data_IF_428767364278
#
_entry.id   IF_428767364278
#
_cell.length_a   1.000
_cell.length_b   1.000
_cell.length_c   1.000
_cell.angle_alpha   90.00
_cell.angle_beta   90.00
_cell.angle_gamma   90.00
#
_symmetry.space_group_name_H-M   'P 1'
#
loop_
_entity.id
_entity.type
_entity.pdbx_description
1 polymer ?
#
# COMPACT_ATOMS: atom_id res chain seq x y z
N UNK A 1 -10.98 33.19 -3.33
CA UNK A 1 -12.11 32.33 -3.19
C UNK A 1 -12.68 31.30 -2.11
N UNK A 2 -13.48 30.86 -1.59
CA UNK A 2 -13.73 30.07 -0.69
C UNK A 2 -14.82 28.61 -1.90
N UNK A 3 -14.69 27.55 -1.18
CA UNK A 3 -15.14 26.03 -1.86
C UNK A 3 -16.78 26.63 -2.09
N UNK A 4 -17.34 27.72 -0.99
CA UNK A 4 -18.60 27.95 -0.98
C UNK A 4 -19.01 29.55 -2.65
N UNK A 5 -18.00 29.51 -3.01
CA UNK A 5 -17.92 30.69 -4.35
C UNK A 5 -17.58 29.44 -5.36
N UNK A 6 -17.84 27.75 -5.56
CA UNK A 6 -18.14 27.54 -6.78
C UNK A 6 -19.42 28.00 -7.92
N UNK A 7 -18.55 28.13 -8.96
CA UNK A 7 -19.70 29.15 -10.39
C UNK A 7 -20.30 28.12 -10.56
N UNK A 8 -21.69 28.25 -10.68
CA UNK A 8 -22.82 27.48 -11.54
C UNK A 8 -22.15 27.41 -12.97
N UNK A 9 -22.42 25.54 -13.25
CA UNK A 9 -22.20 24.99 -14.24
C UNK A 9 -23.04 25.05 -15.18
N UNK A 10 -22.41 24.54 -16.19
CA UNK A 10 -23.34 25.53 -17.60
C UNK A 10 -24.18 24.05 -18.21
N UNK A 11 -25.36 23.92 -18.41
CA UNK A 11 -26.89 23.18 -18.07
C UNK A 11 -26.94 22.63 -20.00
N UNK A 12 -26.67 23.55 -20.70
CA UNK A 12 -26.58 23.46 -22.42
C UNK A 12 -25.85 24.14 -22.68
N UNK A 13 -24.87 23.85 -23.73
CA UNK A 13 -24.13 24.80 -24.77
C UNK A 13 -24.90 25.59 -25.27
N UNK A 14 -23.97 26.86 -25.59
CA UNK A 14 -24.72 27.75 -26.51
C UNK A 14 -25.30 27.37 -27.61
N UNK A 15 -26.02 27.44 -28.08
CA UNK A 15 -26.79 27.83 -29.22
C UNK A 15 -26.90 26.58 -29.76
N UNK A 16 -27.29 25.30 -29.23
CA UNK A 16 -27.24 24.30 -29.13
C UNK A 16 -28.55 23.86 -30.42
N UNK A 17 -29.57 24.56 -30.39
CA UNK A 17 -31.11 24.49 -30.54
C UNK A 17 -30.50 25.53 -31.74
N UNK A 18 -29.66 26.24 -32.38
CA UNK A 18 -29.60 27.56 -32.80
C UNK A 18 -29.04 27.88 -34.36
N UNK A 19 -29.05 28.32 -35.24
CA UNK A 19 -28.46 27.99 -36.65
C UNK A 19 -26.71 28.55 -35.96
N UNK A 20 -26.13 27.77 -36.64
CA UNK A 20 -24.80 27.61 -36.09
C UNK A 20 -23.69 26.87 -37.25
N UNK A 21 -22.60 27.18 -37.84
CA UNK A 21 -21.70 26.87 -38.27
C UNK A 21 -20.92 26.16 -37.80
N UNK A 22 -19.79 24.82 -38.10
CA UNK A 22 -18.81 24.38 -37.89
C UNK A 22 -17.63 25.30 -37.78
N UNK A 23 -16.90 25.47 -37.07
CA UNK A 23 -15.69 26.27 -37.34
C UNK A 23 -14.61 25.07 -37.93
N UNK A 24 -14.18 25.21 -38.86
CA UNK A 24 -12.93 24.85 -39.57
C UNK A 24 -11.89 24.97 -38.44
N UNK A 25 -11.23 23.77 -38.55
CA UNK A 25 -9.61 24.26 -37.94
C UNK A 25 -9.04 25.07 -38.68
N UNK A 26 -8.51 25.09 -40.12
CA UNK A 26 -7.58 25.50 -41.09
C UNK A 26 -7.96 26.73 -41.71
N UNK A 27 -7.64 27.84 -41.90
CA UNK A 27 -7.98 28.54 -43.05
C UNK A 27 -7.76 28.20 -44.40
N UNK A 28 -8.10 29.29 -45.27
CA UNK A 28 -8.45 28.77 -46.75
C UNK A 28 -8.50 30.25 -47.47
N UNK A 29 -8.10 30.46 -48.73
CA UNK A 29 -8.18 31.85 -49.43
C UNK A 29 -10.17 31.30 -49.32
N UNK A 30 -10.37 30.75 -49.61
CA UNK A 30 -12.01 30.49 -49.71
C UNK A 30 -12.46 30.66 -48.23
N UNK A 31 -12.17 30.70 -46.96
CA UNK A 31 -12.59 30.94 -46.13
C UNK A 31 -12.51 32.40 -45.74
N UNK A 32 -11.27 33.31 -45.87
CA UNK A 32 -10.88 34.03 -45.78
C UNK A 32 -11.68 35.12 -46.89
N UNK A 33 -11.82 35.11 -47.67
CA UNK A 33 -13.01 35.69 -48.94
C UNK A 33 -14.38 35.85 -48.75
N UNK A 34 -14.84 34.74 -48.18
CA UNK A 34 -16.05 34.90 -47.55
C UNK A 34 -16.13 35.40 -46.01
N UNK A 35 -15.30 35.73 -45.25
CA UNK A 35 -15.54 36.14 -43.72
C UNK A 35 -15.82 34.87 -43.25
N UNK A 36 -15.35 33.56 -43.10
CA UNK A 36 -16.01 32.59 -42.08
C UNK A 36 -14.74 32.24 -41.30
N UNK A 37 -14.96 32.33 -40.21
CA UNK A 37 -14.28 31.87 -38.62
C UNK A 37 -13.72 30.47 -38.95
N UNK A 38 -12.90 30.91 -38.34
CA UNK A 38 -11.86 29.66 -38.37
C UNK A 38 -11.14 28.96 -37.00
N UNK A 39 -10.44 28.33 -36.65
CA UNK A 39 -9.73 27.96 -35.52
C UNK A 39 -8.39 28.26 -35.58
N UNK A 40 -7.83 28.53 -36.64
CA UNK A 40 -6.58 29.11 -37.01
C UNK A 40 -6.39 30.60 -37.01
N UNK A 41 -7.52 31.43 -37.82
CA UNK A 41 -7.61 32.74 -37.87
C UNK A 41 -8.24 33.77 -36.93
N UNK A 42 -8.99 32.93 -36.42
CA UNK A 42 -10.77 33.12 -35.48
C UNK A 42 -11.39 34.04 -36.74
N UNK A 43 -11.76 35.42 -36.30
CA UNK A 43 -12.60 35.46 -37.03
C UNK A 43 -11.74 36.97 -38.48
N UNK A 44 -11.89 36.40 -39.78
CA UNK A 44 -10.96 36.93 -40.71
C UNK A 44 -10.39 38.49 -41.15
N UNK A 45 -9.49 38.77 -41.82
CA UNK A 45 -9.12 40.52 -41.50
C UNK A 45 -10.63 41.13 -42.43
N UNK A 46 -11.49 40.71 -43.29
CA UNK A 46 -12.43 40.63 -44.31
C UNK A 46 -13.67 41.54 -43.46
N UNK A 47 -13.62 40.82 -42.09
CA UNK A 47 -14.56 41.00 -41.40
C UNK A 47 -14.40 42.10 -40.48
N UNK A 48 -13.41 42.88 -40.35
CA UNK A 48 -12.72 44.13 -39.35
C UNK A 48 -13.03 45.09 -40.37
N UNK A 49 -13.05 45.24 -41.79
CA UNK A 49 -13.04 45.98 -43.27
C UNK A 49 -14.78 46.53 -42.60
N UNK A 50 -14.54 47.93 -42.90
CA UNK A 50 -15.72 49.10 -43.25
C UNK A 50 -16.34 48.28 -44.85
N UNK A 51 -17.58 48.25 -44.17
CA UNK A 51 -18.74 47.95 -45.81
C UNK A 51 -18.02 48.36 -46.68
N UNK A 52 -18.04 49.91 -46.58
CA UNK A 52 -17.64 50.73 -47.76
C UNK A 52 -16.09 50.21 -48.74
N UNK A 53 -15.62 49.72 -47.74
CA UNK A 53 -14.48 48.93 -48.42
C UNK A 53 -14.39 47.65 -49.06
N UNK A 54 -15.57 47.45 -48.76
CA UNK A 54 -15.90 45.70 -49.14
C UNK A 54 -15.77 44.82 -48.34
N UNK A 55 -15.72 45.42 -46.68
CA UNK A 55 -15.90 44.31 -45.42
C UNK A 55 -16.98 43.39 -46.11
N UNK A 56 -17.27 42.61 -44.89
CA UNK A 56 -18.24 41.32 -44.86
C UNK A 56 -18.73 41.29 -43.34
N UNK A 57 -19.55 41.76 -42.53
CA UNK A 57 -19.90 41.56 -41.45
C UNK A 57 -19.58 40.05 -41.06
N UNK A 58 -19.34 39.85 -39.66
CA UNK A 58 -19.12 38.85 -38.95
C UNK A 58 -20.41 37.97 -38.89
N UNK A 59 -20.02 36.89 -39.69
CA UNK A 59 -21.31 35.79 -38.93
C UNK A 59 -21.81 35.58 -37.94
N UNK A 60 -23.03 36.17 -37.84
CA UNK A 60 -23.77 35.21 -36.37
C UNK A 60 -23.50 34.05 -36.37
N UNK A 61 -23.97 33.17 -37.45
CA UNK A 61 -23.76 31.41 -37.38
C UNK A 61 -22.20 30.97 -36.75
N UNK A 62 -21.08 31.83 -36.91
CA UNK A 62 -19.97 31.07 -37.05
C UNK A 62 -19.59 31.76 -34.92
N UNK A 63 -20.21 32.85 -34.52
CA UNK A 63 -19.99 33.85 -33.62
C UNK A 63 -20.99 32.45 -32.50
N UNK A 64 -21.76 31.93 -33.36
CA UNK A 64 -22.87 30.65 -32.39
C UNK A 64 -21.89 29.42 -32.56
N UNK A 65 -21.42 28.95 -33.41
CA UNK A 65 -20.37 28.09 -33.59
C UNK A 65 -19.66 27.66 -32.63
N UNK A 66 -18.41 28.60 -32.60
CA UNK A 66 -17.45 29.05 -31.34
C UNK A 66 -17.76 28.98 -30.33
N UNK A 67 -18.78 29.72 -29.62
CA UNK A 67 -19.51 29.70 -28.43
C UNK A 67 -19.97 28.35 -28.25
N UNK A 68 -20.73 27.41 -29.67
CA UNK A 68 -21.18 26.17 -29.20
C UNK A 68 -20.19 25.19 -28.69
N UNK A 69 -19.24 25.21 -29.64
CA UNK A 69 -17.93 24.36 -29.67
C UNK A 69 -17.26 24.25 -28.21
N UNK A 70 -17.07 25.61 -27.69
CA UNK A 70 -16.48 25.90 -25.97
C UNK A 70 -17.02 25.47 -24.65
N UNK A 71 -18.79 25.94 -24.90
CA UNK A 71 -19.57 25.58 -23.75
C UNK A 71 -19.89 23.93 -24.12
N UNK A 72 -19.88 23.66 -25.52
CA UNK A 72 -20.15 21.75 -24.94
C UNK A 72 -18.82 21.40 -24.58
N UNK A 73 -17.39 21.75 -24.45
CA UNK A 73 -16.40 21.39 -24.12
C UNK A 73 -16.48 21.83 -22.38
N UNK A 74 -16.91 22.71 -21.67
CA UNK A 74 -17.05 23.24 -20.71
C UNK A 74 -18.05 22.32 -19.96
N UNK A 75 -19.14 22.39 -21.18
CA UNK A 75 -20.45 21.80 -20.06
C UNK A 75 -20.14 19.73 -19.54
N UNK A 76 -18.99 19.35 -20.92
CA UNK A 76 -18.48 18.29 -20.22
C UNK A 76 -17.32 18.47 -18.75
N UNK A 77 -16.37 19.45 -18.85
CA UNK A 77 -15.64 19.50 -18.15
C UNK A 77 -16.43 19.76 -16.69
N UNK A 78 -17.36 20.46 -16.77
CA UNK A 78 -18.25 21.04 -15.43
C UNK A 78 -18.97 19.39 -15.29
N UNK A 79 -19.07 18.19 -16.02
CA UNK A 79 -19.70 17.07 -15.68
C UNK A 79 -18.77 16.28 -14.70
N UNK A 80 -17.06 16.88 -14.98
CA UNK A 80 -16.04 16.12 -14.25
C UNK A 80 -15.45 15.43 -14.89
N UNK A 81 -15.35 14.87 -16.48
CA UNK A 81 -15.36 14.18 -17.25
C UNK A 81 -13.83 14.40 -17.68
N UNK A 82 -12.99 13.67 -18.13
CA UNK A 82 -11.42 13.52 -18.79
C UNK A 82 -11.95 12.73 -20.28
N UNK A 83 -10.91 13.20 -21.20
CA UNK A 83 -10.81 12.32 -22.19
C UNK A 83 -9.96 11.33 -22.26
N UNK A 84 -9.74 10.30 -23.19
CA UNK A 84 -9.28 8.88 -23.25
C UNK A 84 -8.05 9.57 -24.07
N UNK A 85 -6.91 8.34 -24.45
CA UNK A 85 -6.00 8.70 -25.21
C UNK A 85 -7.01 8.40 -26.55
N UNK A 86 -6.20 9.69 -27.65
CA UNK A 86 -6.38 9.91 -28.80
C UNK A 86 -5.33 9.96 -29.28
N UNK A 87 -5.04 8.68 -30.79
CA UNK A 87 -4.31 8.78 -31.73
C UNK A 87 -3.78 9.92 -32.61
N UNK A 88 -4.98 10.20 -33.05
CA UNK A 88 -5.15 11.15 -34.46
C UNK A 88 -4.86 12.97 -33.82
N UNK A 89 -5.63 13.19 -32.35
CA UNK A 89 -5.09 13.98 -31.68
C UNK A 89 -3.86 14.39 -31.05
N UNK A 90 -3.53 12.77 -30.92
CA UNK A 90 -1.67 13.17 -30.31
C UNK A 90 -0.92 13.47 -31.46
N UNK A 91 -0.90 12.53 -32.71
CA UNK A 91 -0.66 13.43 -33.73
C UNK A 91 -0.41 14.77 -34.17
N UNK A 92 -1.54 15.42 -34.47
CA UNK A 92 -1.64 16.79 -34.39
C UNK A 92 -1.11 17.70 -33.41
N UNK A 93 -0.80 16.68 -32.07
CA UNK A 93 -0.53 18.43 -31.03
C UNK A 93 1.50 17.34 -31.10
N UNK A 94 1.78 16.85 -31.67
CA UNK A 94 3.50 16.13 -31.49
C UNK A 94 3.37 15.28 -30.10
N UNK A 95 1.88 14.52 -29.62
CA UNK A 95 2.54 14.49 -28.56
C UNK A 95 2.01 14.87 -27.72
N UNK A 96 1.67 13.82 -26.46
CA UNK A 96 0.94 14.14 -25.11
C UNK A 96 2.29 14.95 -23.75
N UNK A 97 1.98 16.05 -23.92
CA UNK A 97 2.93 16.87 -22.99
C UNK A 97 2.92 15.63 -21.23
N UNK A 98 4.42 15.75 -21.16
CA UNK A 98 4.54 15.37 -19.65
C UNK A 98 3.43 15.89 -18.31
N UNK A 99 2.84 14.91 -17.36
CA UNK A 99 2.00 15.49 -16.39
C UNK A 99 0.63 15.68 -17.37
N UNK A 100 0.22 15.11 -18.79
CA UNK A 100 -0.68 15.13 -19.44
C UNK A 100 -1.57 13.93 -17.86
N UNK A 101 -3.47 13.96 -17.86
CA UNK A 101 -4.00 12.89 -17.47
C UNK A 101 -5.14 12.63 -18.29
N UNK A 102 -4.86 11.22 -18.63
CA UNK A 102 -6.20 10.94 -19.91
C UNK A 102 -6.60 9.48 -18.90
N UNK A 103 -8.10 9.48 -19.40
CA UNK A 103 -9.20 8.07 -19.24
C UNK A 103 -8.49 7.09 -19.23
N UNK A 104 -8.72 5.92 -18.69
CA UNK A 104 -8.38 4.48 -19.04
C UNK A 104 -9.68 3.93 -19.82
N UNK A 105 -9.50 3.11 -20.50
CA UNK A 105 -10.52 3.01 -21.68
C UNK A 105 -11.98 2.44 -20.98
N UNK A 106 -11.26 1.82 -20.14
CA UNK A 106 -12.49 1.33 -18.88
C UNK A 106 -13.44 2.58 -17.89
N UNK A 107 -12.86 3.83 -18.02
CA UNK A 107 -13.69 4.82 -17.15
C UNK A 107 -13.36 4.35 -15.91
N UNK A 108 -12.58 3.56 -15.37
CA UNK A 108 -12.54 3.14 -14.16
C UNK A 108 -11.03 3.86 -13.42
N UNK A 109 -10.48 4.30 -14.19
CA UNK A 109 -9.14 4.98 -13.45
C UNK A 109 -8.53 5.81 -14.70
N UNK A 110 -7.21 6.24 -14.29
CA UNK A 110 -6.81 7.38 -15.24
C UNK A 110 -5.23 7.08 -15.44
N UNK A 111 -4.58 7.70 -16.39
CA UNK A 111 -2.83 7.59 -16.51
C UNK A 111 -2.63 8.82 -16.81
N UNK A 112 -1.23 8.60 -15.96
CA UNK A 112 -0.39 9.79 -15.96
C UNK A 112 0.79 9.86 -16.71
N UNK A 113 0.98 11.02 -17.52
CA UNK A 113 2.30 11.03 -18.48
C UNK A 113 3.01 11.07 -17.65
N UNK A 114 4.84 10.75 -18.10
CA UNK A 114 5.93 10.76 -17.38
C UNK A 114 6.53 11.53 -18.69
N UNK A 115 6.40 11.35 -19.85
CA UNK A 115 7.33 11.84 -20.81
C UNK A 115 6.73 12.77 -21.90
N UNK A 116 7.34 13.89 -22.45
CA UNK A 116 7.03 14.89 -23.15
C UNK A 116 7.21 14.58 -25.06
N UNK A 117 6.24 14.71 -25.28
CA UNK A 117 5.98 14.68 -26.82
C UNK A 117 5.01 13.11 -26.84
N UNK A 118 4.48 12.29 -25.83
CA UNK A 118 4.29 10.75 -25.79
C UNK A 118 3.04 10.80 -27.02
N UNK A 119 3.40 10.15 -28.02
CA UNK A 119 2.38 9.84 -28.72
C UNK A 119 1.79 8.41 -29.12
N UNK A 120 2.57 7.29 -27.80
CA UNK A 120 2.52 5.99 -27.29
C UNK A 120 1.47 5.93 -26.63
N UNK A 121 0.04 5.02 -26.81
CA UNK A 121 -0.88 4.64 -26.13
C UNK A 121 -0.84 4.10 -24.56
N UNK A 122 -1.19 4.75 -23.70
CA UNK A 122 -1.19 4.22 -22.58
C UNK A 122 -0.99 2.68 -21.96
N UNK A 123 -2.38 2.01 -22.28
CA UNK A 123 -2.66 0.63 -22.80
C UNK A 123 -2.05 -0.14 -23.50
N UNK A 124 -0.75 -0.88 -23.00
CA UNK A 124 -0.01 -2.14 -23.45
C UNK A 124 -0.46 -2.90 -23.04
N UNK A 125 -0.75 -4.21 -24.35
CA UNK A 125 -1.71 -5.96 -24.34
C UNK A 125 -0.62 -6.50 -23.43
N UNK A 126 0.93 -6.12 -23.50
CA UNK A 126 1.84 -7.22 -22.99
C UNK A 126 2.43 -6.20 -21.29
N UNK A 127 2.26 -5.20 -21.37
CA UNK A 127 2.56 -4.25 -19.90
C UNK A 127 4.06 -3.74 -20.32
N UNK A 128 4.40 -3.31 -21.42
CA UNK A 128 5.51 -2.64 -21.99
C UNK A 128 5.36 -1.14 -21.62
N UNK A 129 6.67 -0.80 -21.58
CA UNK A 129 6.64 0.53 -21.49
C UNK A 129 6.20 1.20 -22.07
N UNK A 130 5.23 2.22 -21.39
CA UNK A 130 4.38 3.56 -22.68
C UNK A 130 4.74 4.43 -22.25
N UNK A 131 5.18 4.88 -21.26
CA UNK A 131 5.85 6.53 -20.54
C UNK A 131 4.65 6.52 -19.64
N UNK A 132 3.59 5.69 -19.47
CA UNK A 132 2.74 5.90 -18.55
C UNK A 132 2.34 5.32 -17.35
N UNK A 133 2.01 5.83 -16.55
CA UNK A 133 1.67 5.02 -15.26
C UNK A 133 0.11 5.10 -14.59
N UNK A 134 -0.64 4.03 -13.96
CA UNK A 134 -1.75 4.25 -13.64
C UNK A 134 -1.94 5.48 -12.67
N UNK A 135 -3.32 5.97 -11.90
CA UNK A 135 -3.80 6.80 -11.69
C UNK A 135 -5.12 6.22 -10.83
N UNK A 136 -5.85 6.47 -9.63
CA UNK A 136 -7.05 5.84 -9.53
C UNK A 136 -7.57 4.82 -9.82
N UNK A 137 -7.30 3.73 -10.37
CA UNK A 137 -7.49 2.83 -10.73
C UNK A 137 -8.42 1.57 -10.07
N UNK A 138 -9.56 1.98 -9.79
CA UNK A 138 -10.57 1.26 -9.14
C UNK A 138 -10.89 0.06 -9.64
N UNK A 139 -10.98 -1.17 -8.99
CA UNK A 139 -11.70 -2.24 -9.11
C UNK A 139 -10.66 -3.66 -8.73
N UNK A 140 -10.82 -4.95 -9.27
CA UNK A 140 -10.14 -5.75 -8.67
C UNK A 140 -9.69 -6.64 -10.27
N UNK A 141 -8.18 -6.69 -10.56
CA UNK A 141 -8.05 -7.66 -11.32
C UNK A 141 -7.75 -9.23 -11.10
N UNK A 142 -8.74 -10.44 -11.47
CA UNK A 142 -8.81 -11.32 -11.40
C UNK A 142 -8.04 -12.45 -12.87
N UNK A 143 -7.30 -12.92 -12.70
CA UNK A 143 -6.64 -13.77 -13.75
C UNK A 143 -7.11 -14.84 -13.52
N UNK A 144 -7.40 -15.64 -14.47
CA UNK A 144 -8.22 -17.11 -14.10
C UNK A 144 -7.19 -18.14 -15.56
N UNK A 145 -7.73 -19.25 -14.49
CA UNK A 145 -6.78 -20.37 -15.88
C UNK A 145 -5.59 -20.50 -15.74
N UNK A 146 -4.70 -20.44 -14.65
CA UNK A 146 -3.41 -20.40 -14.34
C UNK A 146 -3.23 -21.97 -14.05
N UNK A 147 -2.16 -22.51 -14.98
CA UNK A 147 -1.64 -23.92 -15.08
C UNK A 147 -0.08 -23.61 -15.34
N UNK A 148 0.40 -23.76 -16.50
CA UNK A 148 1.93 -23.94 -16.25
C UNK A 148 2.66 -22.63 -17.67
N UNK A 149 1.92 -22.01 -17.48
CA UNK A 149 2.53 -20.81 -18.38
C UNK A 149 2.73 -19.57 -17.66
N UNK A 150 3.80 -18.78 -18.29
CA UNK A 150 4.03 -17.60 -17.39
C UNK A 150 2.82 -16.76 -18.03
N UNK A 151 2.40 -15.96 -17.46
CA UNK A 151 1.41 -14.62 -17.62
C UNK A 151 2.22 -12.94 -17.91
N UNK A 152 2.04 -12.52 -18.81
CA UNK A 152 2.80 -10.99 -18.48
C UNK A 152 0.87 -10.29 -18.60
N UNK A 153 1.09 -9.53 -17.66
CA UNK A 153 -0.06 -8.86 -17.34
C UNK A 153 -0.10 -7.32 -18.10
N UNK A 154 -1.25 -6.93 -19.14
CA UNK A 154 -1.38 -5.92 -19.73
C UNK A 154 -1.20 -4.66 -18.70
N UNK A 155 -1.18 -3.56 -19.04
CA UNK A 155 -1.21 -2.46 -18.30
C UNK A 155 -2.42 -2.56 -18.07
N UNK A 156 -3.52 -2.21 -18.29
CA UNK A 156 -4.66 -1.92 -17.47
C UNK A 156 -5.15 -3.37 -16.76
N UNK A 157 -4.67 -4.33 -16.86
CA UNK A 157 -4.73 -5.19 -15.49
C UNK A 157 -4.14 -5.19 -14.35
N UNK A 158 -2.66 -4.98 -14.93
CA UNK A 158 -2.05 -3.95 -13.63
C UNK A 158 -2.22 -3.21 -13.13
N UNK A 159 -2.91 -2.37 -13.79
CA UNK A 159 -3.34 -0.94 -13.44
C UNK A 159 -4.29 -0.96 -12.07
N UNK A 160 -4.33 -2.00 -11.71
CA UNK A 160 -5.41 -2.63 -10.93
C UNK A 160 -4.21 -3.14 -9.78
N UNK A 161 -4.98 -1.88 -8.07
CA UNK A 161 -3.88 -2.23 -7.06
C UNK A 161 -4.38 -3.85 -6.47
N UNK A 162 -5.32 -4.38 -6.95
CA UNK A 162 -5.37 -6.01 -6.33
C UNK A 162 -5.51 -6.76 -7.42
N UNK A 163 -4.95 -7.81 -7.25
CA UNK A 163 -4.53 -8.71 -8.12
C UNK A 163 -4.83 -9.97 -8.11
N UNK A 164 -6.04 -10.66 -8.03
CA UNK A 164 -6.22 -12.27 -7.90
C UNK A 164 -6.03 -13.22 -8.69
N UNK A 165 -5.25 -14.11 -8.45
CA UNK A 165 -4.96 -15.49 -9.28
C UNK A 165 -5.81 -16.56 -9.29
N UNK A 166 -6.12 -17.41 -10.02
CA UNK A 166 -7.11 -18.83 -9.82
C UNK A 166 -6.70 -19.25 -10.94
N UNK A 167 -6.79 -20.87 -10.56
CA UNK A 167 -6.44 -22.13 -11.47
C UNK A 167 -5.81 -22.99 -10.43
N UNK A 168 -5.50 -24.54 -11.38
CA UNK A 168 -4.87 -24.89 -10.72
C UNK A 168 -3.15 -25.11 -11.51
N UNK A 169 -2.45 -24.78 -10.64
CA UNK A 169 -0.92 -24.87 -10.86
C UNK A 169 -0.15 -26.39 -10.68
N UNK A 170 0.33 -26.60 -12.67
CA UNK A 170 0.88 -27.77 -13.02
C UNK A 170 2.08 -27.61 -12.77
N UNK A 171 2.77 -26.16 -13.41
CA UNK A 171 4.57 -25.73 -12.74
C UNK A 171 4.29 -25.23 -12.20
N UNK A 172 5.97 -24.48 -11.61
CA UNK A 172 5.70 -22.87 -11.19
C UNK A 172 6.14 -22.33 -12.46
N UNK A 173 5.17 -21.32 -12.28
CA UNK A 173 4.93 -19.74 -13.19
C UNK A 173 5.34 -18.53 -12.74
N UNK A 174 5.50 -17.59 -13.47
CA UNK A 174 5.44 -16.01 -13.07
C UNK A 174 4.15 -14.85 -13.70
N UNK A 175 3.55 -14.26 -13.00
CA UNK A 175 2.98 -13.63 -13.30
C UNK A 175 4.07 -11.60 -13.64
N UNK A 176 4.53 -11.59 -14.63
CA UNK A 176 5.09 -10.80 -15.26
C UNK A 176 4.21 -9.36 -14.78
N UNK A 177 4.55 -8.37 -14.23
CA UNK A 177 4.02 -6.94 -13.92
C UNK A 177 4.75 -5.80 -14.69
N UNK A 178 4.43 -4.80 -15.03
CA UNK A 178 4.77 -3.90 -15.75
C UNK A 178 5.88 -3.23 -14.47
N UNK A 179 6.97 -2.89 -15.30
CA UNK A 179 8.20 -2.36 -14.08
C UNK A 179 7.83 -1.02 -13.79
N UNK A 180 6.78 -0.44 -13.08
CA UNK A 180 6.64 0.46 -12.91
C UNK A 180 6.83 0.89 -11.28
N UNK A 181 7.15 2.00 -10.48
CA UNK A 181 7.02 2.15 -9.30
C UNK A 181 5.86 2.42 -8.66
N UNK A 182 5.73 1.07 -8.20
CA UNK A 182 4.00 0.90 -7.57
C UNK A 182 3.84 0.06 -6.50
N UNK A 183 2.60 -0.48 -6.07
CA UNK A 183 2.72 -1.18 -5.02
C UNK A 183 1.37 -1.93 -5.46
N UNK A 184 1.37 -3.38 -5.12
CA UNK A 184 0.07 -4.37 -5.33
C UNK A 184 0.02 -5.44 -4.35
N UNK A 185 -1.29 -5.24 -3.78
CA UNK A 185 -2.11 -6.93 -3.04
C UNK A 185 -1.85 -7.57 -3.95
N UNK A 186 -1.77 -8.83 -3.96
CA UNK A 186 -1.92 -10.04 -4.95
C UNK A 186 -1.96 -11.27 -3.89
N UNK A 187 -3.21 -11.69 -4.72
CA UNK A 187 -3.82 -12.61 -3.83
C UNK A 187 -3.81 -13.99 -4.57
N UNK A 188 -2.99 -14.93 -3.99
CA UNK A 188 -2.90 -15.97 -4.72
C UNK A 188 -3.62 -17.65 -4.25
N UNK A 189 -5.05 -17.52 -5.16
CA UNK A 189 -5.83 -18.25 -5.07
C UNK A 189 -5.58 -19.81 -5.92
N UNK A 190 -4.52 -20.18 -5.94
CA UNK A 190 -3.92 -20.63 -6.77
C UNK A 190 -4.06 -22.21 -5.81
N UNK A 191 -4.30 -23.49 -6.21
CA UNK A 191 -4.00 -24.70 -6.42
C UNK A 191 -2.87 -25.64 -6.90
N UNK A 192 -2.63 -26.90 -6.48
CA UNK A 192 -1.68 -27.39 -6.68
C UNK A 192 -0.65 -27.34 -6.08
N UNK A 193 0.78 -27.96 -6.04
CA UNK A 193 1.86 -28.23 -5.24
C UNK A 193 3.21 -26.82 -5.73
N UNK A 194 2.60 -25.80 -6.66
CA UNK A 194 3.63 -25.26 -7.38
C UNK A 194 3.27 -23.18 -7.13
N UNK A 195 4.21 -22.80 -6.98
CA UNK A 195 3.84 -21.28 -6.82
C UNK A 195 3.91 -20.76 -8.36
N UNK A 196 3.63 -19.19 -7.84
CA UNK A 196 3.95 -18.12 -8.62
C UNK A 196 4.71 -17.17 -7.86
N UNK A 197 5.62 -16.83 -9.06
CA UNK A 197 6.86 -15.81 -8.93
C UNK A 197 6.24 -14.71 -9.27
N UNK A 198 5.79 -13.41 -8.53
CA UNK A 198 5.47 -11.90 -8.89
C UNK A 198 6.51 -11.73 -9.36
N UNK A 199 7.23 -11.08 -10.63
CA UNK A 199 7.99 -9.84 -11.03
C UNK A 199 8.26 -9.08 -12.17
N UNK A 200 9.13 -8.70 -12.10
CA UNK A 200 9.12 -7.44 -13.64
C UNK A 200 9.76 -8.76 -14.45
N UNK A 201 9.99 -8.37 -16.32
CA UNK A 201 10.54 -8.70 -17.06
C UNK A 201 11.77 -9.25 -16.83
N UNK A 202 12.45 -8.32 -15.97
CA UNK A 202 14.05 -8.39 -15.72
C UNK A 202 14.59 -8.32 -14.64
N UNK A 203 13.63 -8.57 -13.37
CA UNK A 203 13.42 -8.53 -11.95
C UNK A 203 13.56 -9.99 -12.03
N UNK A 204 13.64 -10.27 -10.57
CA UNK A 204 13.76 -11.64 -9.79
C UNK A 204 12.56 -11.59 -9.37
N UNK A 205 11.69 -10.54 -8.84
CA UNK A 205 10.24 -10.75 -7.80
C UNK A 205 11.00 -11.42 -6.82
N UNK A 206 9.75 -11.72 -6.45
CA UNK A 206 9.23 -13.50 -5.41
C UNK A 206 7.96 -13.97 -5.48
N UNK A 207 8.38 -15.09 -4.49
CA UNK A 207 7.81 -16.39 -4.73
C UNK A 207 5.92 -16.30 -3.98
N UNK A 208 4.93 -16.10 -4.78
CA UNK A 208 3.64 -15.99 -3.72
C UNK A 208 3.25 -17.47 -3.75
N UNK A 209 3.27 -17.84 -2.43
CA UNK A 209 2.41 -19.68 -2.03
C UNK A 209 0.97 -19.46 -2.53
N UNK A 210 0.71 -20.99 -3.21
CA UNK A 210 -0.85 -20.66 -2.85
C UNK A 210 -1.47 -20.45 -1.30
N UNK A 211 -2.55 -20.36 -1.30
CA UNK A 211 -3.01 -20.19 -0.24
C UNK A 211 -3.14 -18.33 0.23
N UNK A 212 -2.03 -17.42 0.07
CA UNK A 212 -1.54 -16.38 0.17
C UNK A 212 -1.77 -15.32 -0.21
N UNK A 213 -2.02 -13.89 0.65
CA UNK A 213 -2.13 -12.75 0.11
C UNK A 213 -1.03 -11.84 0.75
N UNK A 214 0.02 -11.34 -0.47
CA UNK A 214 0.96 -10.69 -0.25
C UNK A 214 0.78 -9.00 -0.69
N UNK A 215 1.39 -8.05 0.11
CA UNK A 215 1.75 -6.48 0.10
C UNK A 215 3.19 -6.51 -0.67
N UNK A 216 2.91 -6.14 -2.01
CA UNK A 216 4.05 -5.77 -3.24
C UNK A 216 4.30 -4.36 -3.24
N UNK A 217 5.81 -4.13 -3.43
CA UNK A 217 6.21 -3.14 -4.21
C UNK A 217 7.48 -3.39 -4.87
N UNK A 218 7.07 -2.29 -6.45
CA UNK A 218 7.99 -2.48 -7.10
C UNK A 218 8.62 -1.10 -7.19
N UNK A 219 9.99 -0.77 -7.27
CA UNK A 219 11.45 -0.03 -7.63
C UNK A 219 11.12 0.33 -8.99
N UNK A 220 10.61 -0.10 -9.86
CA UNK A 220 10.62 -0.01 -11.46
C UNK A 220 12.10 -0.97 -11.77
N UNK A 221 11.80 -1.89 -10.81
CA UNK A 221 13.09 -3.22 -12.17
C UNK A 221 12.58 -4.34 -10.68
N UNK A 222 12.57 -4.31 -9.61
CA UNK A 222 12.71 -5.49 -9.10
C UNK A 222 10.84 -5.28 -8.32
N UNK A 223 10.92 -6.59 -7.99
CA UNK A 223 9.35 -6.72 -6.95
C UNK A 223 9.78 -6.91 -5.18
N UNK A 224 9.48 -6.47 -4.32
CA UNK A 224 9.86 -7.16 -3.31
C UNK A 224 8.49 -6.82 -2.63
N UNK A 225 8.16 -7.76 -1.09
CA UNK A 225 7.53 -7.50 -0.04
C UNK A 225 7.63 -6.05 0.38
N UNK A 226 6.56 -5.34 0.54
CA UNK A 226 6.70 -4.73 1.61
C UNK A 226 7.14 -4.34 2.68
N UNK A 227 6.30 -5.44 3.43
CA UNK A 227 6.96 -5.37 4.79
C UNK A 227 8.06 -6.96 4.94
N UNK A 228 8.95 -7.02 3.77
CA UNK A 228 9.78 -8.09 3.79
C UNK A 228 9.09 -9.27 4.21
N UNK A 229 10.39 -9.89 5.19
CA UNK A 229 9.84 -11.34 5.68
C UNK A 229 9.13 -11.74 7.01
N UNK A 230 8.84 -10.07 7.56
CA UNK A 230 8.02 -9.96 8.76
C UNK A 230 6.16 -10.42 8.16
N UNK A 231 5.95 -9.93 6.95
CA UNK A 231 4.34 -10.56 6.49
C UNK A 231 3.83 -12.09 6.42
N UNK A 232 5.09 -13.07 6.30
CA UNK A 232 4.82 -14.22 6.79
C UNK A 232 4.63 -14.67 7.55
N UNK A 233 5.00 -14.27 8.85
CA UNK A 233 5.04 -14.88 9.89
C UNK A 233 3.88 -14.54 10.88
N UNK A 234 3.24 -15.40 11.50
CA UNK A 234 2.52 -15.84 11.95
C UNK A 234 2.26 -15.34 13.59
N UNK A 235 1.47 -14.66 14.34
CA UNK A 235 1.51 -14.22 15.52
C UNK A 235 1.26 -15.55 16.70
N UNK A 236 2.41 -16.07 17.04
CA UNK A 236 2.76 -16.86 18.37
C UNK A 236 4.02 -17.08 18.76
N UNK A 237 4.17 -17.84 19.56
CA UNK A 237 5.69 -18.78 19.83
C UNK A 237 6.44 -19.46 19.57
N UNK A 238 6.10 -20.25 18.72
CA UNK A 238 6.51 -21.17 17.91
C UNK A 238 7.92 -20.92 16.97
N UNK A 239 8.51 -22.15 16.16
CA UNK A 239 9.91 -21.28 15.78
C UNK A 239 9.16 -20.80 14.65
N UNK A 240 9.69 -19.35 14.49
CA UNK A 240 9.28 -17.94 13.29
C UNK A 240 7.94 -17.42 13.43
N UNK A 241 7.49 -17.60 13.75
CA UNK A 241 6.65 -16.44 14.93
C UNK A 241 6.62 -15.54 15.38
N UNK A 242 6.22 -14.47 15.44
CA UNK A 242 6.17 -12.87 16.30
C UNK A 242 5.18 -12.64 17.22
N UNK A 243 5.66 -13.17 18.53
CA UNK A 243 4.89 -12.90 20.01
C UNK A 243 4.77 -11.70 20.08
N UNK A 244 2.94 -11.79 20.18
CA UNK A 244 2.40 -10.80 20.70
C UNK A 244 2.83 -10.67 22.25
N UNK A 245 2.05 -9.23 23.04
CA UNK A 245 2.09 -9.32 24.12
C UNK A 245 1.44 -10.03 25.02
N UNK A 246 0.68 -10.83 24.73
CA UNK A 246 -0.09 -11.81 25.35
C UNK A 246 0.42 -13.08 25.99
N UNK A 247 1.92 -13.25 25.22
CA UNK A 247 2.98 -13.94 25.39
C UNK A 247 4.15 -13.67 26.31
N UNK A 248 3.95 -12.42 26.53
CA UNK A 248 4.79 -11.80 27.78
C UNK A 248 4.25 -11.39 29.27
N UNK A 249 3.12 -12.29 29.80
CA UNK A 249 2.40 -11.83 30.90
C UNK A 249 3.40 -11.93 32.07
N UNK A 250 3.44 -10.66 32.65
CA UNK A 250 4.04 -10.34 33.85
C UNK A 250 3.32 -9.26 35.33
N UNK A 251 3.34 -9.82 36.32
CA UNK A 251 3.07 -9.32 38.01
C UNK A 251 4.41 -8.27 38.48
N UNK A 252 4.26 -7.11 38.40
CA UNK A 252 5.29 -6.54 38.83
C UNK A 252 5.28 -6.44 40.28
N UNK A 253 5.08 -7.07 41.34
CA UNK A 253 4.99 -6.76 42.54
C UNK A 253 6.35 -6.89 43.31
N UNK A 254 6.48 -6.78 44.62
CA UNK A 254 7.54 -7.34 45.44
C UNK A 254 8.03 -8.41 45.73
N UNK A 255 6.89 -9.40 45.25
CA UNK A 255 6.96 -10.68 44.34
C UNK A 255 6.35 -11.05 43.55
N UNK A 256 7.12 -11.21 41.95
CA UNK A 256 6.16 -10.97 41.20
C UNK A 256 7.28 -11.99 39.66
N UNK A 257 6.39 -12.00 38.50
CA UNK A 257 7.10 -12.62 37.79
C UNK A 257 6.88 -12.02 36.18
N UNK A 258 7.62 -12.94 35.19
CA UNK A 258 8.10 -12.24 33.84
C UNK A 258 7.64 -14.01 33.27
N UNK A 259 6.40 -13.94 32.19
CA UNK A 259 6.58 -15.27 31.03
C UNK A 259 7.50 -14.34 29.94
N UNK A 260 7.78 -15.29 29.26
CA UNK A 260 8.63 -14.96 28.32
C UNK A 260 8.05 -16.21 27.31
N UNK A 261 8.11 -15.53 25.86
CA UNK A 261 7.75 -16.34 24.47
C UNK A 261 9.01 -18.04 24.83
N UNK A 262 8.16 -18.95 24.13
CA UNK A 262 8.56 -20.57 24.49
C UNK A 262 8.65 -21.00 25.85
N UNK A 263 7.69 -20.25 26.57
CA UNK A 263 6.56 -21.16 28.16
C UNK A 263 8.55 -21.19 29.52
N UNK A 264 9.26 -19.93 29.23
CA UNK A 264 10.29 -19.85 30.36
C UNK A 264 9.92 -18.82 31.34
N UNK A 265 9.89 -19.24 32.38
CA UNK A 265 9.52 -17.81 33.39
C UNK A 265 10.38 -17.82 34.41
N UNK A 266 10.56 -16.84 34.59
CA UNK A 266 11.27 -15.60 35.70
C UNK A 266 10.15 -15.30 37.00
N UNK A 267 10.74 -15.54 38.03
CA UNK A 267 10.10 -15.57 39.67
C UNK A 267 10.78 -14.41 40.35
N UNK A 268 10.67 -13.43 40.77
CA UNK A 268 11.25 -12.84 41.78
C UNK A 268 10.58 -12.49 43.38
N UNK A 269 11.35 -12.49 44.17
CA UNK A 269 10.67 -12.24 45.63
C UNK A 269 11.34 -11.45 46.74
N UNK A 270 10.40 -11.42 47.77
CA UNK A 270 11.48 -10.85 49.46
C UNK A 270 10.59 -11.72 50.07
N UNK A 271 11.13 -12.26 51.00
CA UNK A 271 11.05 -13.02 52.33
C UNK A 271 12.04 -13.15 53.73
N UNK A 272 11.46 -13.11 54.82
CA UNK A 272 12.42 -12.96 56.09
C UNK A 272 12.17 -14.75 56.67
N UNK A 273 13.23 -15.14 56.86
CA UNK A 273 13.63 -16.61 57.18
C UNK A 273 13.24 -16.57 58.73
N UNK A 274 12.82 -15.54 59.36
CA UNK A 274 12.68 -15.58 61.05
C UNK A 274 14.15 -17.23 61.19
N UNK A 275 14.03 -16.92 62.93
CA UNK A 275 15.04 -18.23 62.82
C UNK A 275 15.40 -19.85 62.34
N UNK A 276 14.11 -19.87 62.28
CA UNK A 276 13.71 -21.32 61.71
C UNK A 276 13.62 -21.55 60.32
N UNK A 277 13.66 -20.81 59.39
CA UNK A 277 13.51 -20.77 58.00
C UNK A 277 12.20 -20.27 57.54
N UNK A 278 11.73 -20.13 56.24
CA UNK A 278 10.09 -19.68 55.99
C UNK A 278 10.49 -20.78 54.52
N UNK A 279 9.26 -21.06 54.13
CA UNK A 279 8.80 -21.05 52.93
C UNK A 279 7.90 -20.44 52.43
N UNK A 280 8.25 -19.78 50.92
CA UNK A 280 7.64 -19.00 49.90
C UNK A 280 6.70 -19.85 49.02
N UNK A 281 5.58 -19.09 48.76
CA UNK A 281 4.76 -19.64 47.71
C UNK A 281 6.12 -18.58 46.38
N UNK A 282 6.00 -19.39 44.90
CA UNK A 282 6.21 -18.77 43.97
C UNK A 282 4.76 -17.10 43.50
N UNK A 283 4.97 -16.97 43.32
CA UNK A 283 4.19 -16.09 42.54
C UNK A 283 2.94 -16.75 41.78
N UNK A 284 3.26 -17.65 40.74
CA UNK A 284 2.70 -18.81 40.24
C UNK A 284 3.83 -19.76 40.24
N UNK A 285 3.12 -20.85 39.93
CA UNK A 285 3.94 -22.31 40.08
C UNK A 285 4.12 -22.10 38.69
N UNK A 286 5.88 -23.18 38.49
CA UNK A 286 5.96 -23.30 37.75
C UNK A 286 5.63 -24.53 36.77
N UNK A 287 5.22 -24.48 35.58
CA UNK A 287 4.35 -25.75 35.04
C UNK A 287 5.22 -26.83 34.95
N UNK A 288 5.76 -27.41 34.93
CA UNK A 288 7.05 -28.08 34.57
C UNK A 288 8.53 -28.52 35.39
N UNK A 289 8.98 -27.26 35.62
CA UNK A 289 10.39 -27.15 36.14
C UNK A 289 11.06 -26.04 36.80
N UNK A 290 11.12 -26.23 38.30
CA UNK A 290 11.91 -24.95 38.53
C UNK A 290 13.56 -25.41 38.43
N UNK A 291 13.95 -24.73 37.62
CA UNK A 291 15.47 -24.77 36.63
C UNK A 291 16.62 -24.50 37.72
N UNK A 292 16.13 -23.27 38.62
CA UNK A 292 17.46 -22.76 39.49
C UNK A 292 16.46 -21.94 40.39
N UNK A 293 16.71 -21.67 41.43
CA UNK A 293 16.74 -20.38 42.46
C UNK A 293 17.92 -19.68 42.97
N UNK A 294 18.06 -18.54 43.31
CA UNK A 294 19.40 -18.03 43.80
C UNK A 294 18.68 -16.71 44.83
N UNK A 295 19.29 -17.27 46.01
CA UNK A 295 19.11 -15.81 46.98
C UNK A 295 19.89 -15.20 47.64
N UNK A 296 19.93 -13.66 47.97
CA UNK A 296 20.65 -12.92 48.54
C UNK A 296 20.15 -12.47 49.79
N UNK A 297 21.61 -12.28 50.45
CA UNK A 297 20.79 -11.50 51.72
C UNK A 297 20.13 -9.88 51.34
N UNK A 298 19.76 -9.37 51.79
CA UNK A 298 19.01 -7.94 51.61
C UNK A 298 19.51 -7.20 52.35
N UNK A 299 20.23 -7.44 53.58
CA UNK A 299 20.30 -6.39 54.86
C UNK A 299 20.02 -6.61 55.96
N UNK A 300 21.16 -5.75 56.92
CA UNK A 300 21.14 -5.97 57.89
C UNK A 300 22.80 -5.74 58.93
N UNK A 301 22.93 -5.66 60.16
CA UNK A 301 24.08 -4.91 60.43
C UNK A 301 25.21 -6.04 60.76
N UNK A 302 24.87 -7.27 59.94
CA UNK A 302 25.96 -8.18 60.06
C UNK A 302 25.54 -9.30 58.56
N UNK A 303 26.74 -9.86 58.02
CA UNK A 303 26.84 -10.54 57.13
C UNK A 303 26.01 -11.66 57.59
N UNK A 304 24.94 -12.32 56.52
CA UNK A 304 24.42 -13.28 56.97
C UNK A 304 24.48 -14.26 55.48
N UNK A 305 24.99 -15.84 55.29
CA UNK A 305 24.67 -16.65 54.39
C UNK A 305 23.47 -17.07 54.23
N UNK A 306 22.73 -17.59 53.27
CA UNK A 306 21.51 -17.66 52.58
C UNK A 306 21.34 -19.04 51.88
N UNK A 307 20.91 -20.01 52.81
CA UNK A 307 20.50 -21.29 52.55
C UNK A 307 19.19 -21.55 51.71
N UNK A 308 19.11 -22.48 51.10
CA UNK A 308 17.50 -22.44 49.92
C UNK A 308 17.66 -24.12 49.59
N UNK A 309 16.08 -24.27 49.61
CA UNK A 309 15.84 -25.63 49.12
C UNK A 309 14.32 -25.47 48.07
N UNK A 310 14.46 -25.87 47.21
CA UNK A 310 13.37 -26.02 45.89
C UNK A 310 12.48 -27.37 47.05
N UNK A 311 10.86 -27.02 46.87
CA UNK A 311 10.22 -27.73 47.73
C UNK A 311 9.17 -28.93 46.57
N UNK A 312 8.92 -27.71 45.91
CA UNK A 312 7.91 -27.82 44.52
C UNK A 312 8.13 -27.16 43.33
N UNK A 313 7.34 -27.85 42.55
CA UNK A 313 6.90 -26.36 41.35
C UNK A 313 6.30 -25.09 41.92
N UNK A 314 5.81 -25.02 43.10
CA UNK A 314 5.10 -23.84 43.85
C UNK A 314 5.76 -23.25 45.06
N UNK A 315 7.07 -24.23 45.66
CA UNK A 315 7.57 -23.55 46.99
C UNK A 315 8.84 -23.82 46.78
N UNK A 316 9.58 -23.12 47.88
CA UNK A 316 10.49 -22.88 47.89
C UNK A 316 11.23 -22.54 49.59
N UNK A 317 12.18 -22.99 50.17
CA UNK A 317 12.44 -22.41 51.38
C UNK A 317 13.85 -22.24 51.25
N UNK A 318 13.55 -20.92 52.24
CA UNK A 318 15.13 -20.00 52.55
C UNK A 318 15.36 -20.40 54.14
N UNK A 319 16.60 -20.53 54.28
CA UNK A 319 17.39 -20.31 56.07
C UNK A 319 18.23 -19.42 55.87
N UNK A 320 18.42 -18.52 57.27
CA UNK A 320 19.59 -17.87 57.63
C UNK A 320 20.19 -18.22 58.41
N UNK A 321 21.64 -18.46 58.36
CA UNK A 321 22.67 -18.17 59.24
C UNK A 321 23.89 -17.16 59.35
N UNK A 322 23.59 -16.57 60.38
CA UNK A 322 24.85 -15.78 60.49
C UNK A 322 26.36 -16.08 60.31
N UNK A 323 27.12 -16.11 59.89
CA UNK A 323 28.48 -16.26 59.26
C UNK A 323 29.79 -16.22 60.26
N UNK A 324 29.32 -15.40 61.17
CA UNK A 324 30.62 -15.37 62.58
C UNK A 324 29.96 -16.32 63.44
N UNK A 325 28.93 -16.82 64.02
CA UNK A 325 28.81 -17.64 64.79
C UNK A 325 27.97 -18.91 64.35
N UNK A 326 27.70 -19.58 62.99
CA UNK A 326 27.02 -20.42 62.42
C UNK A 326 25.30 -20.42 63.18
N UNK A 327 24.94 -19.76 64.36
CA UNK A 327 23.65 -19.83 64.30
C UNK A 327 22.78 -19.20 63.52
N UNK A 328 21.60 -20.06 63.60
CA UNK A 328 19.89 -19.65 62.96
C UNK A 328 19.83 -18.14 63.72
N UNK A 329 19.80 -17.32 62.04
CA UNK A 329 19.72 -15.80 62.23
C UNK A 329 18.35 -15.29 61.05
N UNK A 330 17.33 -14.87 62.00
CA UNK A 330 16.26 -13.91 60.77
C UNK A 330 17.16 -13.09 60.03
N UNK A 331 17.33 -13.65 58.85
CA UNK A 331 17.70 -13.34 57.25
C UNK A 331 16.61 -12.38 56.35
N UNK A 332 16.66 -10.86 55.84
CA UNK A 332 15.87 -10.57 54.82
C UNK A 332 16.31 -11.20 53.65
N UNK A 333 15.76 -11.66 52.75
CA UNK A 333 16.06 -12.00 51.95
C UNK A 333 15.75 -11.88 50.45
N UNK A 334 16.47 -11.22 49.27
CA UNK A 334 15.91 -10.78 47.90
C UNK A 334 16.11 -12.27 46.96
N UNK A 335 15.26 -13.05 46.27
CA UNK A 335 15.68 -14.27 45.57
C UNK A 335 14.85 -13.79 44.19
N UNK A 336 15.70 -14.55 42.85
CA UNK A 336 15.37 -14.82 41.46
C UNK A 336 14.92 -15.88 41.19
N UNK A 337 14.22 -17.00 40.54
CA UNK A 337 13.69 -18.61 39.93
C UNK A 337 13.98 -18.18 38.84
N UNK A 338 14.31 -19.25 37.84
CA UNK A 338 14.27 -19.50 36.40
C UNK A 338 13.76 -20.82 36.34
N UNK A 339 12.90 -20.82 35.56
CA UNK A 339 11.74 -22.59 35.23
C UNK A 339 10.75 -22.25 33.80
N UNK A 340 9.90 -23.31 33.76
CA UNK A 340 9.52 -23.16 32.64
C UNK A 340 8.05 -24.46 33.55
#
# INVERSE_FOLDING_TARGET
MNFTDIPARILKAFGLNGLKNTIPTDSSTSTDNNGVATFDKGFPQITMQPLSAGGIPPSGKDMNGILYALSLKEQWADAGMSYPFNSDFATAISGYPKGSVLLNSQQSGKWLNLTDGNSTSPESLTGASTGWVPLDNYGVTTITGLAATNVTLSSLQAAKERIVLTGTLTSNIAIIFPAWMASWTVVNNCTGAFTVTCRTASGTGITAATGTTEKLYCDGVNITRDFGTASQRNVGDGSGNIPDMSFFQNSKSSSGYARLPGGVIIQWGTASTGTSGITVNFPIPFPTLVGSVTATDSGGAQANSVGLTVLSLSQVSFFGRAIQSGAASNTAVRWIAIGY
#
